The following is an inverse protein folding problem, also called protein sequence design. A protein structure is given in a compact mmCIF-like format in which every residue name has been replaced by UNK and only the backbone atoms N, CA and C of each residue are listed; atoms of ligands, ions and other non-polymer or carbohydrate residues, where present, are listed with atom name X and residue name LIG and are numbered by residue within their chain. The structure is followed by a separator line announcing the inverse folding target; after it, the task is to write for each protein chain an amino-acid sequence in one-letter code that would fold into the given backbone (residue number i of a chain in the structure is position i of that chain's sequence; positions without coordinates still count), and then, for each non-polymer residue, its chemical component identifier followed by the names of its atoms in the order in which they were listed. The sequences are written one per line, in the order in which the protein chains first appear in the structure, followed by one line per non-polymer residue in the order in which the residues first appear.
data_IF_390416490620
#
_entry.id   IF_390416490620
#
_cell.length_a   1.000
_cell.length_b   1.000
_cell.length_c   1.000
_cell.angle_alpha   90.00
_cell.angle_beta   90.00
_cell.angle_gamma   90.00
#
_symmetry.space_group_name_H-M   'P 1'
#
loop_
_entity.id
_entity.type
_entity.pdbx_description
1 polymer ?
#
# COMPACT_ATOMS: atom_id res chain seq x y z
N UNK A 1 41.91 -13.54 -31.14
CA UNK A 1 41.21 -14.43 -30.43
C UNK A 1 41.30 -14.25 -29.15
N UNK A 2 42.48 -13.32 -28.49
CA UNK A 2 42.29 -12.95 -26.92
C UNK A 2 41.10 -12.20 -27.08
N UNK A 3 40.50 -11.05 -28.04
CA UNK A 3 40.04 -9.92 -27.26
C UNK A 3 38.49 -10.03 -27.35
N UNK A 4 37.86 -11.33 -27.86
CA UNK A 4 36.53 -11.71 -27.74
C UNK A 4 36.25 -12.06 -26.78
N UNK A 5 37.21 -13.03 -25.54
CA UNK A 5 36.51 -13.82 -24.70
C UNK A 5 36.35 -12.62 -23.58
N UNK A 6 36.88 -11.45 -23.34
CA UNK A 6 36.21 -10.41 -22.88
C UNK A 6 34.94 -9.48 -22.90
N UNK A 7 35.13 -9.57 -24.64
CA UNK A 7 33.67 -9.19 -25.18
C UNK A 7 32.41 -9.27 -24.49
N UNK A 8 32.63 -11.13 -24.78
CA UNK A 8 31.64 -11.82 -24.19
C UNK A 8 31.43 -12.06 -23.09
N UNK A 9 32.44 -12.25 -22.14
CA UNK A 9 31.98 -11.62 -20.50
C UNK A 9 31.21 -10.27 -20.36
N UNK A 10 31.58 -9.26 -20.66
CA UNK A 10 30.76 -8.24 -20.87
C UNK A 10 29.52 -7.75 -21.46
N UNK A 11 29.30 -8.62 -22.16
CA UNK A 11 27.61 -8.66 -23.07
C UNK A 11 26.93 -9.62 -21.79
N UNK A 12 27.50 -10.81 -21.06
CA UNK A 12 26.70 -11.25 -20.62
C UNK A 12 26.46 -10.77 -19.15
N UNK A 13 27.16 -9.65 -19.04
CA UNK A 13 27.43 -8.71 -17.75
C UNK A 13 26.02 -7.60 -17.97
N UNK A 14 25.85 -7.65 -18.90
CA UNK A 14 24.36 -6.48 -19.81
C UNK A 14 23.36 -7.17 -19.14
N UNK A 15 23.35 -8.72 -19.23
CA UNK A 15 21.96 -9.33 -19.77
C UNK A 15 21.30 -9.19 -18.21
N UNK A 16 21.96 -9.58 -17.21
CA UNK A 16 21.62 -9.74 -15.73
C UNK A 16 20.98 -8.51 -15.12
N UNK A 17 20.72 -7.15 -16.03
CA UNK A 17 20.65 -6.27 -15.35
C UNK A 17 18.78 -6.04 -15.56
N UNK A 18 18.19 -6.73 -16.13
CA UNK A 18 17.00 -7.13 -15.98
C UNK A 18 15.96 -7.09 -14.78
N UNK A 19 16.24 -6.09 -13.72
CA UNK A 19 15.48 -6.12 -12.15
C UNK A 19 14.15 -5.63 -12.29
N UNK A 20 13.08 -6.57 -11.61
CA UNK A 20 11.66 -6.08 -11.39
C UNK A 20 11.78 -5.20 -10.35
N UNK A 21 11.34 -3.54 -10.75
CA UNK A 21 11.44 -3.34 -9.36
C UNK A 21 10.05 -3.34 -8.48
N UNK A 22 9.79 -2.91 -7.41
CA UNK A 22 9.33 -3.53 -6.35
C UNK A 22 9.48 -1.60 -5.56
N UNK A 23 7.83 -1.09 -5.53
CA UNK A 23 7.62 -0.04 -4.86
C UNK A 23 6.60 -0.44 -3.72
N UNK A 24 6.66 0.10 -3.06
CA UNK A 24 5.71 -0.06 -1.14
C UNK A 24 5.70 1.30 -0.99
N UNK A 25 3.96 1.99 -1.23
CA UNK A 25 3.91 3.39 -0.89
C UNK A 25 2.53 3.15 0.21
N UNK A 26 3.16 3.66 1.68
CA UNK A 26 1.88 3.86 2.66
C UNK A 26 2.66 2.44 4.01
N UNK A 27 1.63 2.53 4.18
CA UNK A 27 2.49 1.02 5.16
C UNK A 27 2.35 -0.21 4.46
N UNK A 28 3.53 -0.93 5.30
CA UNK A 28 4.40 -2.02 4.98
C UNK A 28 3.31 -3.61 4.73
N UNK A 29 3.71 -3.95 3.96
CA UNK A 29 2.96 -5.44 4.43
C UNK A 29 3.29 -6.20 5.60
N UNK A 30 4.27 -6.01 6.54
CA UNK A 30 4.27 -5.92 7.77
C UNK A 30 3.69 -5.74 8.68
N UNK A 31 3.33 -4.08 8.55
CA UNK A 31 2.55 -3.65 9.13
C UNK A 31 1.10 -4.11 9.03
N UNK A 32 0.81 -3.69 7.60
CA UNK A 32 -0.54 -4.35 7.41
C UNK A 32 -1.39 -5.67 7.96
N UNK A 33 0.02 -6.70 8.10
CA UNK A 33 -0.67 -8.03 8.82
C UNK A 33 -0.64 -7.84 10.21
N UNK A 34 -0.21 -6.79 10.83
CA UNK A 34 0.38 -6.56 12.27
C UNK A 34 -0.43 -5.31 12.87
N UNK A 35 -1.49 -4.78 11.37
CA UNK A 35 -2.69 -3.92 11.93
C UNK A 35 -3.58 -4.36 13.13
N UNK A 36 -3.60 -3.63 14.36
CA UNK A 36 -4.39 -4.12 14.79
C UNK A 36 -5.33 -2.95 15.56
N UNK A 37 -6.86 -2.77 15.50
CA UNK A 37 -7.46 -1.67 16.04
C UNK A 37 -8.17 -2.14 16.90
N UNK A 38 -8.48 -1.83 18.41
CA UNK A 38 -9.40 -2.16 19.34
C UNK A 38 -10.94 -0.80 19.41
N UNK A 39 -12.22 -1.58 19.18
CA UNK A 39 -13.13 -0.40 18.91
C UNK A 39 -13.31 -0.08 20.52
N UNK A 40 -13.33 1.21 20.68
CA UNK A 40 -13.93 1.53 22.18
C UNK A 40 -12.98 1.81 23.12
N UNK A 41 -11.53 1.44 22.21
CA UNK A 41 -10.14 1.77 23.39
C UNK A 41 -9.19 2.12 22.62
N UNK A 42 -9.08 2.28 21.35
CA UNK A 42 -8.04 2.56 20.45
C UNK A 42 -7.67 4.14 20.25
N UNK A 43 -6.86 5.20 20.33
CA UNK A 43 -6.64 6.66 20.12
C UNK A 43 -6.48 6.94 19.01
N UNK A 44 -7.19 7.65 18.40
CA UNK A 44 -6.18 8.51 16.93
C UNK A 44 -4.66 8.98 17.40
N UNK A 45 -4.32 9.51 18.68
CA UNK A 45 -2.78 9.34 19.05
C UNK A 45 -2.16 7.81 19.05
N UNK A 46 -2.68 7.06 19.05
CA UNK A 46 -1.93 5.71 19.68
C UNK A 46 -1.96 5.37 18.42
N UNK A 47 -2.74 5.48 17.24
CA UNK A 47 -2.87 5.30 15.67
C UNK A 47 -1.55 5.83 15.29
N UNK A 48 -1.21 7.29 15.16
CA UNK A 48 -0.36 7.43 14.75
C UNK A 48 1.02 7.59 15.19
N UNK A 49 1.34 6.95 16.37
CA UNK A 49 2.23 6.82 17.23
C UNK A 49 2.83 5.49 16.69
N UNK A 50 1.17 4.56 16.47
CA UNK A 50 1.79 3.05 16.11
C UNK A 50 2.26 2.95 14.56
N UNK A 51 1.61 3.97 13.81
CA UNK A 51 1.42 3.54 12.86
C UNK A 51 1.67 4.68 11.25
N UNK A 52 2.36 5.50 12.28
CA UNK A 52 2.12 7.19 11.29
C UNK A 52 1.24 7.81 11.20
N UNK A 53 1.46 9.15 10.48
CA UNK A 53 0.52 10.12 10.01
C UNK A 53 -0.70 9.14 9.24
N UNK A 54 -1.96 9.34 8.80
CA UNK A 54 -2.63 8.81 8.31
C UNK A 54 -2.20 9.61 6.82
N UNK A 55 -2.84 9.03 5.68
CA UNK A 55 -2.39 9.37 4.25
C UNK A 55 -3.82 10.13 4.09
N UNK A 56 -4.98 10.06 4.93
CA UNK A 56 -6.28 11.27 4.29
C UNK A 56 -7.02 11.10 5.63
N UNK A 57 -7.39 12.55 6.27
CA UNK A 57 -8.46 12.61 7.07
C UNK A 57 -9.65 13.78 6.30
N UNK A 58 -10.62 12.95 6.87
CA UNK A 58 -12.06 13.53 6.69
C UNK A 58 -12.27 14.30 7.90
N UNK A 59 -12.50 15.69 7.86
CA UNK A 59 -13.11 16.83 9.47
C UNK A 59 -14.18 16.80 9.57
N UNK A 60 -14.47 16.90 8.08
CA UNK A 60 -16.49 17.67 7.85
C UNK A 60 -17.32 16.30 7.92
N UNK A 61 -17.56 15.83 7.55
CA UNK A 61 -18.72 14.96 8.18
C UNK A 61 -18.59 13.51 8.98
N UNK A 62 -17.41 12.85 9.73
CA UNK A 62 -17.13 12.43 9.97
C UNK A 62 -15.61 11.99 10.21
N UNK A 63 -15.49 12.20 11.57
CA UNK A 63 -14.42 12.12 11.91
C UNK A 63 -13.08 10.76 11.63
N UNK A 64 -12.77 11.13 10.19
CA UNK A 64 -12.61 9.55 10.25
C UNK A 64 -11.03 9.87 9.39
N UNK A 65 -10.54 8.51 9.36
CA UNK A 65 -9.34 8.46 9.25
C UNK A 65 -8.81 7.36 8.25
N UNK A 66 -7.75 7.72 7.37
CA UNK A 66 -7.19 6.89 5.92
C UNK A 66 -5.89 6.36 6.03
N UNK A 67 -5.81 4.82 6.48
CA UNK A 67 -4.26 4.28 5.67
C UNK A 67 -4.44 3.79 4.81
N UNK A 68 -3.32 3.77 4.21
CA UNK A 68 -3.13 2.80 2.75
C UNK A 68 -1.89 1.85 2.93
N UNK A 69 -2.01 0.83 2.38
CA UNK A 69 -0.52 -0.19 1.82
C UNK A 69 -1.05 -0.44 -0.03
N UNK A 70 -0.19 -0.04 -0.69
CA UNK A 70 -0.14 0.06 -1.63
C UNK A 70 1.51 -0.43 -2.30
N UNK A 71 1.52 -2.14 -2.99
CA UNK A 71 2.44 -2.50 -3.35
C UNK A 71 2.19 -2.66 -4.96
N UNK A 72 2.90 -1.99 -5.58
CA UNK A 72 2.97 -1.70 -7.29
C UNK A 72 4.48 -2.78 -7.31
N UNK A 73 4.72 -3.10 -8.93
CA UNK A 73 5.81 -3.84 -9.46
C UNK A 73 5.72 -3.57 -10.93
N UNK A 74 6.94 -3.19 -11.24
CA UNK A 74 7.41 -2.65 -12.71
C UNK A 74 8.34 -2.93 -13.53
N UNK A 75 8.33 -3.37 -14.61
CA UNK A 75 9.81 -3.54 -15.22
C UNK A 75 10.00 -2.43 -15.93
N UNK A 76 10.99 -2.89 -16.56
CA UNK A 76 11.27 -1.95 -17.59
C UNK A 76 11.06 -1.83 -18.71
N UNK A 77 10.44 -0.43 -19.58
CA UNK A 77 9.59 -0.49 -20.54
C UNK A 77 7.87 -1.13 -20.14
N UNK A 78 7.78 -1.77 -18.90
CA UNK A 78 6.24 -2.29 -18.97
C UNK A 78 5.39 -0.88 -17.85
N UNK A 79 3.76 -1.27 -18.17
CA UNK A 79 3.15 -0.66 -17.16
C UNK A 79 3.00 -1.24 -16.20
N UNK A 80 3.08 0.11 -14.71
CA UNK A 80 2.93 -0.61 -14.02
C UNK A 80 1.95 -1.58 -13.48
N UNK A 81 2.21 -2.11 -12.18
CA UNK A 81 1.13 -3.54 -11.85
C UNK A 81 0.91 -3.57 -10.30
N UNK A 82 -0.36 -3.07 -9.76
CA UNK A 82 -1.10 -3.11 -8.21
C UNK A 82 -0.54 -4.57 -8.24
N UNK A 83 -0.10 -5.04 -6.86
CA UNK A 83 0.39 -6.45 -6.28
C UNK A 83 -0.62 -6.71 -5.55
N UNK A 84 -0.68 -5.97 -4.69
CA UNK A 84 -1.67 -5.64 -3.46
C UNK A 84 -1.97 -4.28 -3.07
N UNK A 85 -2.93 -3.76 -2.65
CA UNK A 85 -3.78 -2.80 -2.47
C UNK A 85 -4.82 -2.96 -0.88
N UNK A 86 -4.58 -2.18 -0.18
CA UNK A 86 -4.90 -2.24 1.30
C UNK A 86 -5.48 -0.73 1.88
N UNK A 87 -7.14 -0.78 1.87
CA UNK A 87 -7.29 0.46 2.73
C UNK A 87 -7.94 0.40 3.86
N UNK A 88 -7.38 1.15 4.80
CA UNK A 88 -8.01 0.64 6.26
C UNK A 88 -8.40 2.52 6.17
N UNK A 89 -10.34 2.05 6.79
CA UNK A 89 -11.31 3.22 6.78
C UNK A 89 -11.16 3.49 8.72
N UNK A 90 -10.68 4.17 9.60
CA UNK A 90 -11.05 4.40 11.03
C UNK A 90 -12.07 5.63 10.89
N UNK A 91 -13.03 5.28 11.85
CA UNK A 91 -13.86 6.38 12.10
C UNK A 91 -13.96 6.29 13.64
N UNK A 92 -13.87 7.86 14.58
CA UNK A 92 -13.70 8.14 15.59
C UNK A 92 -14.57 8.76 15.99
N UNK A 93 -14.88 8.52 17.07
CA UNK A 93 -15.74 9.42 17.59
C UNK A 93 -15.68 10.96 18.23
N UNK A 94 -16.07 11.80 18.88
CA UNK A 94 -15.60 12.97 19.30
C UNK A 94 -14.41 13.37 20.39
N UNK A 95 -14.33 11.98 20.94
CA UNK A 95 -13.01 12.28 21.90
C UNK A 95 -11.92 11.32 20.98
N UNK A 96 -11.81 11.12 19.71
CA UNK A 96 -10.86 10.71 19.00
C UNK A 96 -10.35 9.18 19.01
N UNK A 97 -11.83 8.34 20.05
CA UNK A 97 -11.32 6.97 20.37
C UNK A 97 -12.15 6.26 19.22
N UNK A 98 -11.96 5.28 18.41
CA UNK A 98 -12.32 4.20 17.29
C UNK A 98 -13.50 3.99 17.98
N UNK A 99 -14.71 4.29 16.78
CA UNK A 99 -15.95 3.71 16.78
C UNK A 99 -16.39 2.58 15.73
N UNK A 100 -15.73 2.62 14.58
CA UNK A 100 -15.50 1.78 13.36
C UNK A 100 -14.54 1.33 12.91
N UNK A 101 -14.46 0.67 12.33
CA UNK A 101 -12.96 -0.06 11.30
C UNK A 101 -13.00 -0.74 10.55
N UNK A 102 -13.00 -0.33 9.05
CA UNK A 102 -13.37 -1.12 7.71
C UNK A 102 -11.97 -1.23 6.91
N UNK A 103 -12.23 -2.48 6.33
CA UNK A 103 -10.57 -3.08 5.56
C UNK A 103 -11.09 -3.59 4.41
N UNK A 104 -10.68 -2.58 3.32
CA UNK A 104 -10.90 -3.09 2.02
C UNK A 104 -9.52 -3.61 1.15
N UNK A 105 -9.93 -4.01 0.37
CA UNK A 105 -8.63 -4.83 -0.44
C UNK A 105 -9.04 -4.88 -2.11
N UNK A 106 -8.11 -4.70 -2.59
CA UNK A 106 -8.28 -4.32 -4.54
C UNK A 106 -9.33 -5.30 -4.73
N UNK A 107 -10.01 -6.45 -4.57
CA UNK A 107 -11.13 -7.78 -4.56
C UNK A 107 -12.10 -6.08 -4.26
N UNK A 108 -12.30 -5.57 -3.13
CA UNK A 108 -13.53 -4.96 -3.07
C UNK A 108 -13.84 -3.60 -3.69
N UNK A 109 -12.54 -3.15 -4.14
CA UNK A 109 -12.82 -1.75 -4.71
C UNK A 109 -12.98 -2.07 -6.46
N UNK A 110 -12.71 -3.59 -6.86
CA UNK A 110 -13.48 -3.76 -8.55
C UNK A 110 -14.98 -3.82 -8.02
N UNK A 111 -15.77 -4.26 -7.41
CA UNK A 111 -16.60 -4.38 -7.08
C UNK A 111 -17.36 -3.19 -7.02
N UNK A 112 -16.90 -2.49 -6.63
CA UNK A 112 -17.85 -0.76 -6.52
C UNK A 112 -17.82 -0.29 -7.88
N UNK A 113 -16.41 -0.43 -8.81
CA UNK A 113 -16.68 -0.30 -10.01
C UNK A 113 -17.46 -0.97 -10.99
N UNK A 114 -18.06 -2.24 -10.36
CA UNK A 114 -18.67 -2.94 -11.18
C UNK A 114 -20.18 -2.35 -10.96
N UNK A 115 -20.92 -1.73 -9.91
CA UNK A 115 -21.89 -1.24 -9.33
C UNK A 115 -22.31 -0.08 -9.31
N UNK A 116 -21.06 0.96 -10.03
CA UNK A 116 -21.23 2.03 -10.46
C UNK A 116 -21.16 2.35 -12.38
N UNK A 117 -21.27 1.03 -12.88
CA UNK A 117 -21.63 1.11 -14.25
C UNK A 117 -22.93 0.17 -14.02
N UNK A 118 -23.97 0.42 -13.51
CA UNK A 118 -25.53 0.20 -14.03
C UNK A 118 -26.36 1.05 -13.20
#
# INVERSE_FOLDING_TARGET
MYYLKPFIFLILFLLISCSQNFQNNGLSDKTVKNFNVEIGKTSKKQLISKYGPPIFENLFNNNTIYYVSHNTSYKTFSKRKTNKLYVFEIFLDDENIVKEFKKFTEKDSLDLDISKKE
#
